data_IF_589952301459
#
_entry.id   IF_589952301459
#
_cell.length_a   1.000
_cell.length_b   1.000
_cell.length_c   1.000
_cell.angle_alpha   90.00
_cell.angle_beta   90.00
_cell.angle_gamma   90.00
#
_symmetry.space_group_name_H-M   'P 1'
#
loop_
_entity.id
_entity.type
_entity.pdbx_description
1 polymer ?
#
# COMPACT_ATOMS: atom_id res chain seq x y z
N UNK A 1 2.40 -8.04 4.04
CA UNK A 1 3.46 -7.58 3.65
C UNK A 1 4.10 -8.10 4.37
N UNK A 2 5.33 -7.93 3.87
CA UNK A 2 7.09 -8.51 5.05
C UNK A 2 7.17 -6.53 6.13
N UNK A 3 6.99 -6.57 6.31
CA UNK A 3 7.15 -5.02 6.99
C UNK A 3 6.60 -5.45 8.57
N UNK A 4 7.72 -4.82 9.68
CA UNK A 4 7.68 -4.82 10.96
C UNK A 4 6.72 -3.26 11.39
N UNK A 5 6.79 -2.66 10.51
CA UNK A 5 6.48 -1.27 10.82
C UNK A 5 5.30 -0.84 10.17
N UNK A 6 4.16 -0.63 10.81
CA UNK A 6 3.21 -0.11 10.17
C UNK A 6 2.31 1.45 11.08
N UNK A 7 2.25 2.16 10.42
CA UNK A 7 1.72 3.20 11.04
C UNK A 7 -0.07 3.57 10.55
N UNK A 8 -0.64 4.05 11.30
CA UNK A 8 -2.29 4.06 11.37
C UNK A 8 -2.58 5.11 11.42
N UNK A 9 -4.10 5.64 10.85
CA UNK A 9 -4.86 6.96 11.67
C UNK A 9 -6.10 6.47 11.19
N UNK A 10 -6.86 6.79 12.18
CA UNK A 10 -8.56 6.16 12.49
C UNK A 10 -8.99 5.87 14.16
N UNK A 11 -10.26 5.45 13.91
CA UNK A 11 -10.86 4.64 14.89
C UNK A 11 -10.36 3.28 15.03
N UNK A 12 -9.37 2.50 15.86
CA UNK A 12 -9.15 1.12 15.72
C UNK A 12 -10.55 0.14 15.87
N UNK A 13 -11.75 0.55 16.58
CA UNK A 13 -12.68 0.07 16.34
C UNK A 13 -13.45 0.19 15.72
N UNK A 14 -13.35 0.89 14.70
CA UNK A 14 -14.03 0.84 13.30
C UNK A 14 -14.43 -0.26 12.29
N UNK A 15 -16.02 -0.65 12.22
CA UNK A 15 -16.13 -1.77 11.76
C UNK A 15 -15.59 -1.89 9.70
N UNK A 16 -14.76 -2.42 9.79
CA UNK A 16 -13.89 -2.45 8.27
C UNK A 16 -14.87 -3.36 7.16
N UNK A 17 -15.58 -3.10 6.40
CA UNK A 17 -15.51 -4.00 5.24
C UNK A 17 -15.41 -3.50 3.88
N UNK A 18 -14.88 -2.84 3.37
CA UNK A 18 -13.89 -2.35 2.48
C UNK A 18 -12.82 -1.57 2.35
N UNK A 19 -11.72 -1.99 2.05
CA UNK A 19 -10.60 -1.30 1.92
C UNK A 19 -10.00 -0.92 0.79
N UNK A 20 -10.01 0.45 0.43
CA UNK A 20 -9.19 0.60 -0.23
C UNK A 20 -7.57 0.27 -0.30
N UNK A 21 -6.83 -0.03 -1.64
CA UNK A 21 -5.54 -0.46 -1.50
C UNK A 21 -4.60 0.49 -2.51
N UNK A 22 -3.36 1.46 -2.29
CA UNK A 22 -2.71 1.67 -3.60
C UNK A 22 -1.22 1.21 -2.91
N UNK A 23 0.14 0.86 -3.76
CA UNK A 23 1.10 0.54 -3.35
C UNK A 23 1.84 1.75 -3.16
N UNK A 24 2.79 2.25 -2.34
CA UNK A 24 4.22 3.14 -2.68
C UNK A 24 3.06 4.59 -2.26
N UNK A 25 3.44 5.52 -3.01
CA UNK A 25 3.01 6.78 -2.12
C UNK A 25 1.51 7.32 -3.23
N UNK A 26 0.32 6.44 -2.43
CA UNK A 26 -0.84 6.41 -2.91
C UNK A 26 -1.94 7.80 -2.09
N UNK A 27 -1.38 8.37 -1.38
CA UNK A 27 -2.07 9.21 -1.00
C UNK A 27 -3.26 10.29 -1.62
N UNK A 28 -2.57 10.51 -2.64
CA UNK A 28 -3.32 11.21 -4.14
C UNK A 28 -4.75 10.63 -4.59
N UNK A 29 -4.84 9.49 -4.03
CA UNK A 29 -6.04 8.73 -4.10
C UNK A 29 -6.97 9.22 -3.19
N UNK A 30 -6.81 9.51 -1.94
CA UNK A 30 -7.64 9.50 -1.16
C UNK A 30 -8.88 9.81 -1.15
N UNK A 31 -9.50 10.94 -1.85
CA UNK A 31 -10.54 11.61 -2.59
C UNK A 31 -11.28 10.44 -3.22
N UNK A 32 -10.44 9.47 -3.99
CA UNK A 32 -11.53 8.36 -4.50
C UNK A 32 -11.66 7.04 -3.63
N UNK A 33 -11.11 6.97 -3.10
CA UNK A 33 -11.30 5.71 -1.73
C UNK A 33 -12.75 6.14 -0.98
N UNK A 34 -12.88 7.03 -0.73
CA UNK A 34 -13.49 7.95 0.19
C UNK A 34 -14.89 7.93 -0.76
N UNK A 35 -14.83 8.41 -1.97
CA UNK A 35 -16.09 8.22 -2.81
C UNK A 35 -16.92 6.54 -3.55
N UNK A 36 -15.44 5.52 -3.38
CA UNK A 36 -16.01 4.26 -3.36
C UNK A 36 -16.51 3.83 -2.11
N UNK A 37 -16.57 4.64 -1.40
CA UNK A 37 -17.03 4.38 -0.02
C UNK A 37 -16.28 3.39 1.22
N UNK A 38 -14.50 3.49 0.69
CA UNK A 38 -13.79 2.81 1.42
C UNK A 38 -13.60 3.42 2.87
N UNK A 39 -13.54 2.68 3.80
CA UNK A 39 -13.47 2.84 5.56
C UNK A 39 -12.15 3.04 5.47
N UNK A 40 -11.08 2.22 5.01
CA UNK A 40 -9.44 1.80 5.19
C UNK A 40 -8.76 2.29 4.07
N UNK A 41 -7.91 3.22 4.00
CA UNK A 41 -7.35 3.33 3.01
C UNK A 41 -5.63 2.66 2.93
N UNK A 42 -5.08 1.89 2.49
CA UNK A 42 -4.00 1.26 2.80
C UNK A 42 -2.88 1.98 1.43
N UNK A 43 -1.81 2.64 1.81
CA UNK A 43 -0.78 3.23 1.30
C UNK A 43 0.45 3.10 1.66
N UNK A 44 1.20 3.87 0.99
CA UNK A 44 2.48 4.26 1.86
C UNK A 44 3.06 5.80 1.80
N UNK A 45 3.71 6.44 2.70
CA UNK A 45 4.63 7.66 2.15
C UNK A 45 3.69 8.76 3.01
N UNK A 46 2.57 8.29 3.94
CA UNK A 46 1.38 9.05 4.45
C UNK A 46 2.01 10.14 5.06
N UNK A 47 2.15 11.69 4.68
CA UNK A 47 1.88 13.06 5.14
C UNK A 47 1.47 13.52 6.27
N UNK A 48 2.04 14.05 7.66
CA UNK A 48 1.16 14.48 8.77
C UNK A 48 -0.07 14.95 8.21
N UNK A 49 -0.04 15.96 7.46
CA UNK A 49 -1.07 16.47 6.67
C UNK A 49 -2.26 15.75 5.88
N UNK A 50 -1.65 14.74 4.97
CA UNK A 50 -2.58 13.83 4.74
C UNK A 50 -3.65 12.84 5.44
N UNK A 51 -2.82 12.48 6.82
CA UNK A 51 -3.13 11.95 7.35
C UNK A 51 -4.43 12.51 8.55
N UNK A 52 -4.26 13.60 8.79
CA UNK A 52 -5.46 14.88 9.42
C UNK A 52 -6.46 15.10 8.35
N UNK A 53 -5.95 15.40 7.00
CA UNK A 53 -7.13 15.13 5.98
C UNK A 53 -7.57 14.21 5.78
N UNK A 54 -7.15 12.70 5.98
CA UNK A 54 -8.50 11.90 6.10
C UNK A 54 -9.35 11.43 7.13
N UNK A 55 -8.87 11.72 8.23
CA UNK A 55 -9.24 11.68 9.59
C UNK A 55 -10.79 12.54 9.35
N UNK A 56 -10.21 13.70 9.28
CA UNK A 56 -11.63 14.92 8.95
C UNK A 56 -12.57 14.28 7.69
N UNK A 57 -12.12 13.71 7.16
CA UNK A 57 -13.18 13.21 6.32
C UNK A 57 -13.67 11.74 6.40
N UNK A 58 -13.00 10.73 7.78
CA UNK A 58 -14.14 9.52 8.02
C UNK A 58 -13.00 8.53 7.59
N UNK A 59 -12.12 8.68 6.85
CA UNK A 59 -11.19 7.55 6.58
C UNK A 59 -9.82 7.27 7.22
N UNK A 60 -10.28 6.19 7.78
CA UNK A 60 -8.27 5.51 8.50
C UNK A 60 -7.81 5.17 7.30
N UNK A 61 -6.42 5.87 7.96
CA UNK A 61 -5.22 4.90 6.24
C UNK A 61 -4.44 4.13 7.43
N UNK A 62 -3.27 3.35 6.62
CA UNK A 62 -2.69 2.51 7.14
C UNK A 62 -1.82 2.73 6.12
N UNK A 63 -0.27 3.05 6.59
CA UNK A 63 0.71 3.68 5.46
C UNK A 63 1.50 2.42 6.30
N UNK A 64 1.46 1.13 5.27
CA UNK A 64 2.68 -0.01 5.16
C UNK A 64 3.62 -0.20 4.48
N UNK A 65 4.23 1.05 4.52
CA UNK A 65 5.62 1.48 3.97
C UNK A 65 5.84 1.14 2.42
N UNK A 66 6.94 1.80 1.86
CA UNK A 66 6.63 2.08 0.38
C UNK A 66 7.07 0.72 -0.27
N UNK A 67 8.65 0.40 0.20
CA UNK A 67 8.88 -1.03 -0.07
C UNK A 67 7.98 -2.12 -0.11
N UNK A 68 7.34 -2.62 1.21
CA UNK A 68 6.66 -3.83 1.26
C UNK A 68 5.68 -3.30 0.80
N UNK A 69 4.36 -2.55 0.45
CA UNK A 69 3.16 -2.55 -0.14
C UNK A 69 3.44 -2.50 -2.02
N UNK A 70 4.46 -2.33 -2.30
CA UNK A 70 4.78 -2.79 -3.83
C UNK A 70 5.56 -3.94 -3.87
N UNK A 71 6.25 -4.72 -3.11
CA UNK A 71 7.22 -6.06 -3.43
C UNK A 71 6.06 -6.86 -4.11
N UNK A 72 4.97 -7.06 -3.26
CA UNK A 72 4.16 -7.98 -3.68
C UNK A 72 3.47 -8.05 -5.55
N UNK A 73 3.70 -6.78 -5.65
CA UNK A 73 3.08 -6.50 -7.13
C UNK A 73 4.25 -6.87 -8.13
N UNK A 74 5.48 -7.52 -7.96
CA UNK A 74 6.67 -7.33 -8.84
C UNK A 74 6.82 -8.97 -8.66
N UNK A 75 6.61 -9.87 -7.57
CA UNK A 75 6.34 -11.44 -7.57
C UNK A 75 5.06 -11.84 -8.62
N UNK A 76 3.90 -10.68 -8.35
CA UNK A 76 3.15 -11.35 -9.77
C UNK A 76 3.08 -11.02 -10.84
N UNK A 77 3.96 -9.85 -11.41
CA UNK A 77 4.76 -9.30 -12.28
C UNK A 77 5.95 -10.40 -13.19
N UNK A 78 6.61 -10.85 -12.15
CA UNK A 78 7.32 -11.67 -12.83
C UNK A 78 6.66 -13.39 -13.05
N UNK A 79 6.03 -13.51 -12.27
CA UNK A 79 4.97 -14.51 -12.50
C UNK A 79 4.28 -14.62 -14.06
N UNK A 80 3.40 -13.29 -13.85
CA UNK A 80 2.78 -13.13 -15.20
C UNK A 80 3.61 -12.88 -16.44
N UNK A 81 4.48 -12.06 -16.87
CA UNK A 81 6.00 -12.07 -17.68
C UNK A 81 6.50 -13.50 -18.03
N UNK A 82 7.15 -14.69 -16.96
CA UNK A 82 6.90 -15.95 -17.02
C UNK A 82 6.43 -16.95 -17.41
N UNK A 83 5.05 -16.44 -17.52
CA UNK A 83 3.82 -17.31 -18.02
C UNK A 83 3.67 -16.59 -19.96
N UNK A 84 4.23 -15.60 -19.93
CA UNK A 84 3.85 -14.93 -21.72
C UNK A 84 4.77 -15.01 -22.22
N UNK A 85 6.32 -15.33 -21.60
CA UNK A 85 7.46 -15.09 -22.75
C UNK A 85 8.57 -16.35 -22.45
N UNK A 86 8.22 -17.31 -23.15
CA UNK A 86 8.85 -18.86 -23.11
C UNK A 86 10.12 -18.76 -23.24
N UNK A 87 10.76 -17.69 -24.20
CA UNK A 87 12.20 -17.63 -24.19
C UNK A 87 12.87 -16.85 -24.06
N UNK A 88 12.79 -16.19 -22.52
CA UNK A 88 13.30 -15.21 -21.60
C UNK A 88 13.46 -15.39 -20.38
N UNK A 89 14.38 -15.58 -19.97
CA UNK A 89 14.56 -16.02 -18.41
C UNK A 89 13.73 -14.68 -17.51
N UNK A 90 13.23 -15.14 -16.68
CA UNK A 90 12.46 -13.50 -15.62
C UNK A 90 12.69 -14.23 -14.02
N UNK A 91 13.64 -13.33 -13.61
CA UNK A 91 14.15 -13.30 -12.15
C UNK A 91 13.58 -12.05 -11.48
N UNK A 92 13.11 -12.10 -10.25
CA UNK A 92 12.87 -10.99 -9.19
C UNK A 92 14.66 -10.73 -8.69
N UNK A 93 14.70 -9.98 -8.83
CA UNK A 93 15.86 -8.71 -8.03
C UNK A 93 15.47 -9.22 -6.43
N UNK A 94 16.81 -9.94 -6.23
CA UNK A 94 17.27 -10.48 -4.44
C UNK A 94 17.98 -9.31 -4.14
N UNK A 95 17.99 -9.17 -2.62
CA UNK A 95 19.17 -8.35 -2.21
C UNK A 95 18.40 -6.87 -1.83
N UNK A 96 17.35 -6.19 -2.75
CA UNK A 96 17.06 -4.63 -2.32
C UNK A 96 16.37 -4.98 -0.88
N UNK A 97 16.50 -4.01 -0.09
CA UNK A 97 15.32 -4.39 1.03
C UNK A 97 15.08 -2.20 1.15
N UNK A 98 14.19 -2.35 2.19
CA UNK A 98 13.33 -1.52 2.98
C UNK A 98 14.93 -0.33 2.74
N UNK A 99 15.09 0.79 2.54
CA UNK A 99 16.23 1.74 3.04
C UNK A 99 16.07 2.09 4.51
N UNK A 100 14.84 2.66 5.20
CA UNK A 100 14.27 2.75 6.12
C UNK A 100 14.62 1.21 7.25
N UNK A 101 14.96 1.77 8.47
CA UNK A 101 14.99 0.73 9.66
C UNK A 101 14.42 1.40 10.70
N UNK A 102 13.73 0.20 11.65
CA UNK A 102 12.74 0.23 12.44
C UNK A 102 12.84 -0.25 13.34
#
# INVERSE_FOLDING_TARGET
LETTNIRYCGDPETQVRKVAVCGGTGSFLMLQAIQKGAQVFVTADVKHHEALQALDMGLCLVDGGHYATERPAMTVLARHLAQLLDDVEIAEAKGHTDPFRV
#
